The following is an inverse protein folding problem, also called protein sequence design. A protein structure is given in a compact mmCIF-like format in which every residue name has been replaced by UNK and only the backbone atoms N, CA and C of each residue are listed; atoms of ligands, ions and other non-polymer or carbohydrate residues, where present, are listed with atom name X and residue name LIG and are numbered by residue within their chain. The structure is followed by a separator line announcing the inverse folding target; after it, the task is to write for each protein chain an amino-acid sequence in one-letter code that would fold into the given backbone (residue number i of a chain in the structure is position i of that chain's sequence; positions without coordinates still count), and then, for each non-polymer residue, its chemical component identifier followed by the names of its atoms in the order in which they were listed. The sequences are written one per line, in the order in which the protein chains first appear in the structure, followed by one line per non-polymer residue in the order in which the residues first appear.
data_IF_043550407393
#
_entry.id   IF_043550407393
#
_cell.length_a   1.000
_cell.length_b   1.000
_cell.length_c   1.000
_cell.angle_alpha   90.00
_cell.angle_beta   90.00
_cell.angle_gamma   90.00
#
_symmetry.space_group_name_H-M   'P 1'
#
loop_
_entity.id
_entity.type
_entity.pdbx_description
1 polymer ?
#
# COMPACT_ATOMS: atom_id res chain seq x y z
N UNK A 1 -33.47 -13.94 63.63
CA UNK A 1 -33.39 -12.48 63.13
C UNK A 1 -31.64 -12.11 63.31
N UNK A 2 -31.18 -13.39 62.69
CA UNK A 2 -30.53 -13.50 61.33
C UNK A 2 -30.93 -12.08 60.56
N UNK A 3 -29.69 -11.19 60.01
CA UNK A 3 -29.98 -10.17 58.51
C UNK A 3 -29.61 -8.56 59.28
N UNK A 4 -28.40 -8.33 58.31
CA UNK A 4 -28.88 -6.92 58.18
C UNK A 4 -27.23 -5.86 59.25
N UNK A 5 -26.19 -6.22 59.11
CA UNK A 5 -25.64 -5.62 59.08
C UNK A 5 -25.25 -4.60 57.94
N UNK A 6 -25.22 -3.61 57.56
CA UNK A 6 -25.07 -2.82 56.30
C UNK A 6 -23.93 -2.94 55.83
N UNK A 7 -23.79 -3.36 55.06
CA UNK A 7 -22.10 -3.35 54.07
C UNK A 7 -21.87 -1.48 54.21
N UNK A 8 -21.30 -1.46 55.07
CA UNK A 8 -19.71 -0.03 55.33
C UNK A 8 -19.75 -0.03 53.36
N UNK A 9 -19.66 0.71 53.43
CA UNK A 9 -19.21 1.31 51.74
C UNK A 9 -17.38 1.69 52.17
N UNK A 10 -16.78 0.32 52.15
CA UNK A 10 -15.51 0.51 51.64
C UNK A 10 -15.55 2.08 50.30
N UNK A 11 -15.69 3.08 51.03
CA UNK A 11 -15.34 4.24 50.34
C UNK A 11 -14.19 5.18 50.52
N UNK A 12 -13.10 4.30 49.91
CA UNK A 12 -11.98 4.54 49.18
C UNK A 12 -11.06 5.16 49.98
N UNK A 13 -10.16 4.90 50.83
CA UNK A 13 -9.18 5.58 51.29
C UNK A 13 -7.80 5.59 50.49
N UNK A 14 -8.67 5.95 49.33
CA UNK A 14 -7.48 6.72 48.01
C UNK A 14 -7.77 8.42 47.66
N UNK A 15 -8.18 8.51 48.23
CA UNK A 15 -8.39 10.05 48.60
C UNK A 15 -7.31 10.78 49.37
N UNK A 16 -6.64 10.69 50.22
CA UNK A 16 -5.23 10.91 51.02
C UNK A 16 -4.23 11.21 50.51
N UNK A 17 -3.66 10.32 49.51
CA UNK A 17 -2.63 10.22 48.73
C UNK A 17 -2.30 11.33 47.43
N UNK A 18 -4.14 11.01 46.96
CA UNK A 18 -4.46 11.58 45.78
C UNK A 18 -4.65 13.49 46.12
N UNK A 19 -4.73 13.66 47.04
CA UNK A 19 -5.10 15.29 47.16
C UNK A 19 -3.77 15.98 47.24
N UNK A 20 -2.48 15.40 47.65
CA UNK A 20 -1.42 16.20 47.58
C UNK A 20 -0.96 16.12 46.04
N UNK A 21 -0.82 15.07 45.65
CA UNK A 21 -0.36 14.74 44.54
C UNK A 21 -1.67 15.90 43.09
N UNK A 22 -3.04 15.63 43.34
CA UNK A 22 -4.02 16.84 42.53
C UNK A 22 -3.68 18.04 42.46
N UNK A 23 -3.48 18.61 43.81
CA UNK A 23 -3.04 19.54 44.14
C UNK A 23 -1.40 20.45 43.68
N UNK A 24 -0.16 19.49 43.81
CA UNK A 24 0.90 19.51 43.27
C UNK A 24 0.66 19.49 41.76
N UNK A 25 -0.17 18.94 41.10
CA UNK A 25 -0.71 18.83 39.44
C UNK A 25 -1.13 20.02 39.30
N UNK A 26 -2.43 20.68 39.88
CA UNK A 26 -2.53 21.55 39.58
C UNK A 26 -2.39 22.48 39.93
N UNK A 27 -1.48 23.11 40.82
CA UNK A 27 -0.12 24.34 40.97
C UNK A 27 0.58 24.18 39.67
N UNK A 28 1.28 23.23 39.24
CA UNK A 28 2.00 22.79 38.39
C UNK A 28 1.97 23.34 36.85
N UNK A 29 0.00 23.05 36.38
CA UNK A 29 -0.30 23.19 35.34
C UNK A 29 -0.51 24.87 35.28
N UNK A 30 -1.39 25.28 36.26
CA UNK A 30 -1.43 26.77 36.46
C UNK A 30 0.15 27.19 36.05
N UNK A 31 0.77 27.30 37.11
CA UNK A 31 2.19 27.78 36.88
C UNK A 31 2.85 27.53 35.01
N UNK A 32 2.55 26.24 34.66
CA UNK A 32 3.35 26.39 33.12
C UNK A 32 1.85 26.67 32.23
N UNK A 33 0.92 27.13 32.15
CA UNK A 33 -0.02 27.93 31.86
C UNK A 33 0.25 30.07 31.58
N UNK A 34 0.29 29.98 33.25
CA UNK A 34 0.50 31.39 33.12
C UNK A 34 2.28 31.68 32.54
N UNK A 35 3.06 31.15 32.70
CA UNK A 35 4.54 31.06 32.48
C UNK A 35 4.04 31.06 30.68
N UNK A 36 3.62 30.33 30.08
CA UNK A 36 3.16 30.11 28.66
C UNK A 36 2.46 31.42 28.04
N UNK A 37 1.39 32.07 28.63
CA UNK A 37 0.49 32.72 28.30
C UNK A 37 1.40 33.77 28.57
N UNK A 38 2.35 34.35 29.78
CA UNK A 38 3.55 35.24 29.67
C UNK A 38 4.51 35.31 28.95
N UNK A 39 5.17 34.36 28.50
CA UNK A 39 6.22 34.20 27.41
C UNK A 39 5.86 34.24 26.00
N UNK A 40 4.57 34.30 25.66
CA UNK A 40 3.92 34.07 24.44
C UNK A 40 3.05 35.73 23.76
N UNK A 41 2.65 35.93 25.09
CA UNK A 41 1.81 37.52 24.95
C UNK A 41 2.55 38.42 24.14
N UNK A 42 2.23 38.78 22.98
CA UNK A 42 2.99 40.00 21.87
C UNK A 42 4.22 39.61 21.39
N UNK A 43 4.50 38.20 20.91
CA UNK A 43 5.58 37.71 20.56
C UNK A 43 5.12 37.04 19.11
N UNK A 44 5.97 37.25 17.92
CA UNK A 44 5.32 37.16 16.48
C UNK A 44 6.28 35.90 16.24
N UNK A 45 7.10 35.68 17.03
CA UNK A 45 8.01 34.42 16.99
C UNK A 45 8.42 33.52 18.30
N UNK A 46 8.29 32.05 18.47
CA UNK A 46 8.67 31.68 19.52
C UNK A 46 9.84 32.11 20.02
N UNK A 47 9.51 32.38 21.35
CA UNK A 47 10.77 33.03 22.37
C UNK A 47 11.74 31.78 22.13
N UNK A 48 11.07 30.31 22.31
CA UNK A 48 11.56 28.92 22.83
C UNK A 48 11.92 28.48 21.70
N UNK A 49 13.38 28.72 20.84
CA UNK A 49 13.73 28.05 19.54
C UNK A 49 14.93 26.89 19.79
N UNK A 50 14.66 26.11 20.73
CA UNK A 50 15.32 24.91 20.86
C UNK A 50 15.22 24.18 19.00
N UNK A 51 16.69 23.86 19.08
CA UNK A 51 16.45 23.14 16.96
C UNK A 51 15.97 21.65 17.64
N UNK A 52 16.01 21.09 18.70
CA UNK A 52 15.48 19.66 18.86
C UNK A 52 13.78 19.86 18.76
N UNK A 53 13.31 20.42 19.42
CA UNK A 53 11.49 20.87 19.79
C UNK A 53 11.09 21.68 18.15
N UNK A 54 11.66 22.31 17.49
CA UNK A 54 11.26 23.13 16.07
C UNK A 54 11.70 21.47 15.21
N UNK A 55 12.48 20.64 15.06
CA UNK A 55 12.81 19.86 14.25
C UNK A 55 11.72 18.75 14.31
N UNK A 56 10.73 18.82 15.56
CA UNK A 56 9.98 17.33 15.64
C UNK A 56 10.66 16.42 16.60
N UNK A 57 11.90 16.04 17.20
CA UNK A 57 12.80 15.73 17.67
C UNK A 57 14.18 14.60 16.24
N UNK A 58 13.69 15.36 14.96
CA UNK A 58 14.42 14.48 14.07
C UNK A 58 13.41 13.10 13.28
N UNK A 59 12.57 12.64 14.24
CA UNK A 59 11.80 11.48 14.74
C UNK A 59 11.22 11.48 13.22
N UNK A 60 10.60 12.43 12.63
CA UNK A 60 9.75 12.15 11.71
C UNK A 60 10.81 12.56 10.43
N UNK A 61 11.91 13.06 10.62
CA UNK A 61 12.45 12.69 8.97
C UNK A 61 13.74 11.58 9.03
N UNK A 62 13.50 11.05 9.96
CA UNK A 62 14.14 9.67 10.22
C UNK A 62 13.03 8.72 9.49
N UNK A 63 11.89 8.64 9.89
CA UNK A 63 10.77 7.70 9.57
C UNK A 63 10.42 7.85 8.10
N UNK A 64 9.93 9.10 7.71
CA UNK A 64 10.18 9.40 6.13
C UNK A 64 11.14 9.15 4.79
N UNK A 65 12.68 9.50 5.65
CA UNK A 65 13.24 9.00 4.58
C UNK A 65 13.93 7.73 4.62
N UNK A 66 13.98 7.44 6.00
CA UNK A 66 14.70 6.01 6.04
C UNK A 66 13.67 4.40 5.76
N UNK A 67 12.55 4.75 6.88
CA UNK A 67 11.97 3.74 6.66
C UNK A 67 10.63 3.69 5.43
N UNK A 68 10.46 4.95 5.04
CA UNK A 68 8.90 5.16 4.46
C UNK A 68 9.67 5.09 3.12
N UNK A 69 11.01 5.55 2.82
CA UNK A 69 11.43 5.80 1.16
C UNK A 69 11.93 4.49 1.10
N UNK A 70 12.78 4.07 2.02
CA UNK A 70 13.65 2.30 1.67
C UNK A 70 12.38 1.36 1.27
N UNK A 71 11.58 1.37 2.26
CA UNK A 71 10.43 0.20 2.18
C UNK A 71 9.80 0.64 0.85
N UNK A 72 8.97 1.80 0.78
CA UNK A 72 7.71 2.31 -0.18
C UNK A 72 8.43 2.44 -1.83
N UNK A 73 9.59 3.00 -1.71
CA UNK A 73 10.48 3.00 -3.07
C UNK A 73 10.76 1.45 -3.68
N UNK A 74 11.49 0.56 -2.85
CA UNK A 74 11.69 -0.86 -2.69
C UNK A 74 10.61 -1.32 -3.42
N UNK A 75 8.99 -1.51 -2.85
CA UNK A 75 8.30 -2.05 -3.28
C UNK A 75 7.20 -1.31 -4.52
N UNK A 76 7.22 -0.08 -4.67
CA UNK A 76 6.69 0.17 -5.65
C UNK A 76 7.61 -0.11 -6.99
N UNK A 77 8.87 0.07 -6.96
CA UNK A 77 9.66 -0.40 -8.05
C UNK A 77 9.64 -1.85 -8.47
N UNK A 78 9.77 -2.64 -7.62
CA UNK A 78 9.03 -3.92 -7.64
C UNK A 78 7.26 -4.30 -8.63
N UNK A 79 6.54 -3.32 -7.51
CA UNK A 79 5.13 -3.33 -8.22
C UNK A 79 5.40 -3.44 -9.77
N UNK A 80 5.95 -1.62 -10.04
CA UNK A 80 5.76 -1.36 -11.25
C UNK A 80 6.66 -2.17 -12.02
N UNK A 81 7.65 -2.62 -11.65
CA UNK A 81 8.19 -3.97 -12.53
C UNK A 81 7.44 -4.69 -13.32
N UNK A 82 6.56 -5.51 -12.22
CA UNK A 82 5.77 -6.41 -12.38
C UNK A 82 4.61 -6.07 -13.19
N UNK A 83 3.99 -5.28 -12.97
CA UNK A 83 2.68 -4.70 -13.62
C UNK A 83 3.37 -4.22 -15.07
N UNK A 84 3.99 -3.59 -15.27
CA UNK A 84 4.55 -3.52 -17.23
C UNK A 84 5.34 -4.59 -17.68
N UNK A 85 6.04 -5.63 -17.09
CA UNK A 85 6.14 -7.00 -17.21
C UNK A 85 5.11 -7.82 -18.03
N UNK A 86 4.38 -7.77 -17.12
CA UNK A 86 3.18 -8.38 -17.41
C UNK A 86 2.25 -8.13 -18.15
N UNK A 87 1.97 -6.45 -18.04
CA UNK A 87 0.82 -6.28 -18.60
C UNK A 87 1.12 -5.77 -20.06
N UNK A 88 2.23 -4.95 -20.00
CA UNK A 88 2.75 -4.07 -21.06
C UNK A 88 3.79 -5.30 -22.08
N UNK A 89 4.51 -6.45 -21.48
CA UNK A 89 5.45 -6.83 -22.09
C UNK A 89 4.31 -7.95 -22.29
N UNK A 90 3.86 -8.99 -21.26
CA UNK A 90 3.67 -10.35 -22.04
C UNK A 90 1.58 -10.27 -22.72
N UNK A 91 0.77 -9.46 -21.73
CA UNK A 91 -0.05 -9.37 -21.64
C UNK A 91 -0.56 -8.77 -23.00
N UNK A 92 0.01 -7.51 -23.32
CA UNK A 92 -0.26 -6.50 -24.91
C UNK A 92 0.60 -6.76 -26.06
N UNK A 93 2.18 -6.69 -25.21
CA UNK A 93 2.92 -7.06 -26.62
C UNK A 93 3.16 -8.19 -26.78
N UNK A 94 3.04 -9.09 -25.88
CA UNK A 94 3.41 -10.65 -26.22
C UNK A 94 2.00 -11.11 -27.29
N UNK A 95 1.03 -10.91 -26.76
CA UNK A 95 -0.34 -11.29 -27.42
C UNK A 95 -0.55 -10.63 -29.25
N UNK A 96 -0.15 -9.28 -29.12
CA UNK A 96 -0.03 -8.53 -30.34
C UNK A 96 0.96 -8.99 -31.52
N UNK A 97 2.07 -9.52 -30.88
CA UNK A 97 3.36 -9.64 -31.52
C UNK A 97 3.20 -11.24 -32.15
N UNK A 98 2.38 -11.74 -31.40
CA UNK A 98 1.91 -13.27 -31.39
C UNK A 98 0.96 -13.43 -32.50
N UNK A 99 -0.44 -12.55 -32.70
CA UNK A 99 -1.10 -12.05 -33.62
C UNK A 99 -0.65 -11.78 -34.91
N UNK A 100 0.13 -10.36 -34.56
CA UNK A 100 0.84 -9.98 -36.08
C UNK A 100 1.56 -10.97 -36.83
N UNK A 101 2.63 -12.61 -36.00
CA UNK A 101 2.85 -13.17 -36.53
C UNK A 101 2.01 -14.51 -37.58
N UNK A 102 0.94 -14.54 -36.72
CA UNK A 102 0.34 -15.57 -37.15
C UNK A 102 -0.34 -14.53 -38.38
N UNK A 103 -1.10 -13.89 -38.35
CA UNK A 103 -1.45 -12.53 -39.55
C UNK A 103 -0.18 -12.64 -40.69
N UNK A 104 0.81 -12.88 -40.72
CA UNK A 104 1.92 -12.83 -41.09
C UNK A 104 2.20 -14.10 -42.11
N UNK A 105 2.09 -15.21 -41.08
CA UNK A 105 2.13 -16.75 -41.76
C UNK A 105 0.82 -17.03 -42.73
N UNK A 106 -0.26 -16.49 -42.19
CA UNK A 106 -1.70 -16.85 -42.88
C UNK A 106 -1.56 -16.08 -44.58
N UNK A 107 -0.94 -15.22 -44.21
CA UNK A 107 -0.88 -13.96 -45.31
C UNK A 107 0.22 -14.76 -46.56
N UNK A 108 0.73 -15.60 -46.15
CA UNK A 108 2.15 -16.68 -47.05
C UNK A 108 1.20 -17.46 -47.60
N UNK A 109 0.73 -17.78 -46.70
CA UNK A 109 -0.37 -19.32 -47.18
C UNK A 109 -0.84 -18.79 -48.33
N UNK A 110 -1.79 -17.23 -48.08
CA UNK A 110 -2.78 -16.67 -49.27
C UNK A 110 -1.81 -16.15 -50.19
N UNK A 111 -0.62 -16.56 -50.27
CA UNK A 111 0.49 -15.95 -51.26
C UNK A 111 -0.11 -15.88 -53.15
N UNK A 112 -1.58 -16.85 -53.76
CA UNK A 112 -1.44 -17.13 -54.73
C UNK A 112 -1.38 -18.22 -55.14
N UNK A 113 -0.64 -18.59 -55.09
CA UNK A 113 -0.02 -20.09 -55.76
C UNK A 113 -1.24 -21.06 -55.89
N UNK A 114 -1.91 -20.84 -57.15
CA UNK A 114 -3.30 -21.82 -57.82
C UNK A 114 -2.72 -23.12 -57.54
N UNK A 115 -1.79 -23.50 -57.61
CA UNK A 115 -1.14 -25.10 -58.09
C UNK A 115 -1.34 -25.59 -56.26
N UNK A 116 -0.65 -24.99 -55.47
CA UNK A 116 -0.79 -25.21 -54.04
C UNK A 116 -2.02 -25.67 -53.37
N UNK A 117 -2.98 -24.83 -53.79
CA UNK A 117 -3.98 -24.72 -53.80
C UNK A 117 -5.27 -26.29 -54.16
N UNK A 118 -4.48 -26.35 -54.94
CA UNK A 118 -5.37 -27.85 -55.82
C UNK A 118 -4.21 -28.75 -54.97
N UNK A 119 -3.22 -28.78 -54.70
CA UNK A 119 -2.38 -30.03 -54.12
C UNK A 119 -3.31 -30.20 -52.96
N UNK A 120 -3.18 -29.32 -52.42
CA UNK A 120 -3.79 -29.12 -50.93
C UNK A 120 -5.39 -29.69 -50.65
N UNK A 121 -6.14 -29.53 -51.66
CA UNK A 121 -7.46 -29.71 -51.67
C UNK A 121 -7.59 -31.47 -52.31
N UNK A 122 -6.81 -32.31 -53.09
CA UNK A 122 -6.80 -32.90 -53.54
C UNK A 122 -6.34 -34.03 -52.30
N UNK A 123 -5.10 -33.31 -51.83
CA UNK A 123 -4.85 -34.33 -50.46
C UNK A 123 -6.20 -34.65 -49.15
N UNK A 124 -6.65 -33.73 -49.25
CA UNK A 124 -7.97 -32.90 -48.16
C UNK A 124 -8.82 -34.28 -48.23
N UNK A 125 -9.28 -34.66 -49.93
CA UNK A 125 -10.34 -35.23 -50.53
C UNK A 125 -9.84 -36.76 -49.86
N UNK A 126 -8.27 -37.00 -50.34
CA UNK A 126 -8.00 -38.45 -50.28
C UNK A 126 -8.20 -38.82 -48.98
N UNK A 127 -7.56 -37.84 -47.59
CA UNK A 127 -7.89 -38.10 -46.30
C UNK A 127 -8.78 -38.37 -45.68
N UNK A 128 -10.16 -37.29 -46.11
CA UNK A 128 -11.79 -37.76 -45.74
C UNK A 128 -11.90 -38.80 -46.64
N UNK A 129 -11.72 -39.40 -47.65
CA UNK A 129 -12.19 -40.57 -47.48
C UNK A 129 -11.09 -41.92 -46.95
N UNK A 130 -10.22 -41.72 -47.06
CA UNK A 130 -9.40 -42.74 -46.19
C UNK A 130 -9.56 -42.66 -44.79
N UNK A 131 -9.98 -41.56 -44.04
CA UNK A 131 -10.57 -41.73 -43.02
C UNK A 131 -11.99 -41.87 -42.44
N UNK A 132 -12.79 -41.86 -43.78
CA UNK A 132 -14.25 -42.42 -43.70
C UNK A 132 -14.26 -43.47 -44.18
N UNK A 133 -13.59 -44.46 -45.19
CA UNK A 133 -13.46 -45.89 -45.36
C UNK A 133 -12.85 -46.66 -44.66
N UNK A 134 -11.70 -46.47 -43.53
CA UNK A 134 -10.83 -46.95 -42.99
C UNK A 134 -10.80 -46.54 -41.38
N UNK A 135 -12.36 -45.41 -40.86
CA UNK A 135 -12.67 -45.96 -39.72
C UNK A 135 -14.17 -46.69 -39.69
#
# INVERSE_FOLDING_TARGET
INGLAPALPEHAGELHLGGMVSMVSLIAVAIGVVAGFLLYKGKDKDPVSIPLFKNRFYVDGFYDNVLVRYFQDAFAGIVIFFDKFLIDGIGVGGLSRGAESFGNLFRRVQSGNLQGYAFTFGLGVVLVIYFTVFR
#
